data_IF_222761763288
#
_entry.id   IF_222761763288
#
_cell.length_a   1.000
_cell.length_b   1.000
_cell.length_c   1.000
_cell.angle_alpha   90.00
_cell.angle_beta   90.00
_cell.angle_gamma   90.00
#
_symmetry.space_group_name_H-M   'P 1'
#
loop_
_entity.id
_entity.type
_entity.pdbx_description
1 polymer ?
#
# COMPACT_ATOMS: atom_id res chain seq x y z
N UNK A 1 -41.25 -18.62 3.49
CA UNK A 1 -40.11 -18.79 2.78
C UNK A 1 -39.18 -17.87 3.01
N UNK A 2 -38.48 -17.19 4.13
CA UNK A 2 -37.63 -15.85 4.08
C UNK A 2 -36.93 -15.70 2.74
N UNK A 3 -36.89 -13.89 3.08
CA UNK A 3 -36.30 -13.59 2.11
C UNK A 3 -35.00 -13.33 1.80
N UNK A 4 -34.38 -14.46 0.55
CA UNK A 4 -33.05 -14.80 0.75
C UNK A 4 -32.45 -13.52 -0.95
N UNK A 5 -32.49 -13.24 -1.19
CA UNK A 5 -32.78 -12.03 -2.35
C UNK A 5 -31.93 -10.77 -1.36
N UNK A 6 -32.94 -10.54 -0.59
CA UNK A 6 -32.63 -9.51 0.05
C UNK A 6 -30.95 -9.19 1.11
N UNK A 7 -31.43 -11.05 1.78
CA UNK A 7 -29.82 -11.23 2.49
C UNK A 7 -28.40 -11.23 1.68
N UNK A 8 -28.52 -11.52 0.27
CA UNK A 8 -27.38 -11.69 -0.72
C UNK A 8 -27.53 -10.22 -1.03
N UNK A 9 -28.46 -9.34 -1.26
CA UNK A 9 -28.19 -7.80 -1.63
C UNK A 9 -27.20 -7.07 -0.61
N UNK A 10 -27.91 -7.18 1.08
CA UNK A 10 -27.35 -7.04 2.21
C UNK A 10 -25.12 -7.58 2.22
N UNK A 11 -25.28 -8.83 2.04
CA UNK A 11 -23.81 -9.33 1.89
C UNK A 11 -23.32 -8.50 0.73
N UNK A 12 -23.22 -8.60 -0.38
CA UNK A 12 -23.08 -7.61 -1.41
C UNK A 12 -22.63 -5.81 -1.07
N UNK A 13 -23.53 -5.26 -0.49
CA UNK A 13 -23.31 -4.30 0.24
C UNK A 13 -22.70 -3.95 0.71
N UNK A 14 -21.96 -4.83 2.12
CA UNK A 14 -21.91 -5.35 3.21
C UNK A 14 -20.22 -5.24 2.51
N UNK A 15 -19.75 -6.32 1.69
CA UNK A 15 -18.80 -6.18 1.16
C UNK A 15 -17.90 -4.96 0.22
N UNK A 16 -19.04 -4.71 -0.33
CA UNK A 16 -18.44 -3.22 -0.81
C UNK A 16 -17.90 -2.37 -0.16
N UNK A 17 -18.98 -1.97 1.20
CA UNK A 17 -18.41 -1.18 2.36
C UNK A 17 -17.35 -1.46 2.52
N UNK A 18 -16.50 -2.90 2.98
CA UNK A 18 -15.69 -2.99 3.29
C UNK A 18 -14.35 -2.93 2.65
N UNK A 19 -14.80 -2.47 1.07
CA UNK A 19 -14.00 -2.27 0.09
C UNK A 19 -13.81 -0.61 0.48
N UNK A 20 -14.40 0.04 1.11
CA UNK A 20 -14.69 1.60 1.66
C UNK A 20 -13.19 2.00 1.64
N UNK A 21 -12.44 3.05 0.91
CA UNK A 21 -11.18 4.04 0.88
C UNK A 21 -10.73 3.51 2.40
N UNK A 22 -9.75 3.33 2.24
CA UNK A 22 -8.41 3.33 3.33
C UNK A 22 -8.61 4.60 3.89
N UNK A 23 -8.51 4.28 5.22
CA UNK A 23 -8.52 5.95 6.08
C UNK A 23 -7.50 6.42 5.56
N UNK A 24 -6.78 8.00 5.73
CA UNK A 24 -6.07 8.66 5.64
C UNK A 24 -4.80 8.07 5.93
N UNK A 25 -4.68 7.80 7.36
CA UNK A 25 -3.66 7.34 8.23
C UNK A 25 -3.61 5.95 7.76
N UNK A 26 -4.33 5.39 6.94
CA UNK A 26 -3.99 3.77 6.98
C UNK A 26 -3.08 3.90 5.24
N UNK A 27 -3.45 4.60 4.78
CA UNK A 27 -2.80 4.99 3.79
C UNK A 27 -0.91 5.45 4.38
N UNK A 28 -0.79 6.58 4.70
CA UNK A 28 0.16 6.95 5.43
C UNK A 28 1.07 5.78 5.84
N UNK A 29 0.45 4.85 6.43
CA UNK A 29 1.02 4.34 7.17
C UNK A 29 1.63 2.92 5.98
N UNK A 30 0.86 2.53 5.19
CA UNK A 30 1.70 1.84 3.94
C UNK A 30 2.63 2.48 3.46
N UNK A 31 2.93 3.84 3.10
CA UNK A 31 3.70 4.94 2.71
C UNK A 31 5.34 4.93 3.71
N UNK A 32 4.76 4.88 5.10
CA UNK A 32 5.96 4.90 5.54
C UNK A 32 6.47 3.49 5.61
N UNK A 33 5.48 2.36 5.67
CA UNK A 33 5.89 1.08 5.58
C UNK A 33 7.23 0.70 4.59
N UNK A 34 6.66 1.51 3.65
CA UNK A 34 7.50 0.85 2.04
C UNK A 34 9.06 1.66 2.19
N UNK A 35 8.64 2.84 3.26
CA UNK A 35 9.44 4.08 3.05
C UNK A 35 10.67 3.25 3.91
N UNK A 36 10.25 2.82 4.84
CA UNK A 36 11.28 1.84 5.93
C UNK A 36 11.89 0.42 5.51
N UNK A 37 11.52 -0.12 4.62
CA UNK A 37 11.72 -1.22 3.72
C UNK A 37 13.33 -0.34 2.57
N UNK A 38 12.69 0.44 2.04
CA UNK A 38 13.56 1.58 1.49
C UNK A 38 15.08 2.27 2.01
N UNK A 39 14.65 2.28 3.27
CA UNK A 39 15.96 2.53 4.16
C UNK A 39 16.91 1.13 4.04
N UNK A 40 16.18 0.29 4.87
CA UNK A 40 16.97 -0.61 4.84
C UNK A 40 17.58 -1.40 3.89
N UNK A 41 16.59 -1.48 2.53
CA UNK A 41 18.03 -2.08 1.30
C UNK A 41 18.70 -1.03 1.51
N UNK A 42 18.79 0.25 1.75
CA UNK A 42 20.10 1.58 1.03
C UNK A 42 20.89 0.97 2.14
N UNK A 43 20.71 0.71 3.77
CA UNK A 43 21.52 -0.01 4.57
C UNK A 43 22.36 -0.84 4.74
N UNK A 44 21.56 -1.87 4.35
CA UNK A 44 22.04 -3.75 4.19
C UNK A 44 22.11 -4.41 2.82
N UNK A 45 21.92 -3.44 1.97
CA UNK A 45 21.31 -4.08 0.71
C UNK A 45 20.57 -5.32 0.08
N UNK A 46 20.67 -5.91 -1.05
CA UNK A 46 19.44 -6.51 -1.40
C UNK A 46 19.24 -7.55 -0.86
N UNK A 47 18.45 -7.95 0.18
CA UNK A 47 18.70 -9.46 1.36
C UNK A 47 17.57 -9.57 0.89
N UNK A 48 17.21 -11.48 0.77
CA UNK A 48 15.95 -11.99 0.49
C UNK A 48 14.78 -11.21 1.26
N UNK A 49 14.92 -10.62 2.61
CA UNK A 49 13.71 -9.87 3.54
C UNK A 49 13.59 -9.23 3.04
N UNK A 50 14.26 -8.25 2.62
CA UNK A 50 14.00 -7.17 1.56
C UNK A 50 13.08 -6.94 0.53
N UNK A 51 13.21 -8.21 -0.36
CA UNK A 51 12.45 -8.52 -1.30
C UNK A 51 11.05 -9.30 -1.12
N UNK A 52 11.17 -9.56 -0.34
CA UNK A 52 9.75 -10.29 0.18
C UNK A 52 8.81 -9.05 0.73
N UNK A 53 9.62 -8.31 1.79
CA UNK A 53 9.10 -7.17 2.46
C UNK A 53 8.63 -6.01 1.12
N UNK A 54 9.41 -6.24 0.14
CA UNK A 54 9.12 -4.66 -0.75
C UNK A 54 7.64 -5.80 -1.20
N UNK A 55 7.60 -6.77 -1.92
CA UNK A 55 6.59 -7.05 -2.65
C UNK A 55 5.43 -6.96 -1.93
N UNK A 56 5.41 -7.16 -1.07
CA UNK A 56 4.40 -7.08 0.37
C UNK A 56 3.72 -5.90 1.07
N UNK A 57 4.80 -4.67 0.57
CA UNK A 57 4.41 -3.63 0.78
C UNK A 57 3.96 -2.82 -0.85
N UNK A 58 4.19 -3.49 -1.98
CA UNK A 58 3.65 -2.95 -3.16
C UNK A 58 2.48 -3.64 -3.37
N UNK A 59 1.96 -5.18 -2.73
CA UNK A 59 0.80 -5.96 -2.44
C UNK A 59 -0.23 -4.43 -1.87
N UNK A 60 0.18 -3.92 -0.81
CA UNK A 60 -0.86 -3.22 -0.06
C UNK A 60 -0.87 -1.56 -0.51
N UNK A 61 0.20 -1.27 -0.99
CA UNK A 61 -0.10 -0.11 -1.56
C UNK A 61 -1.10 -0.10 -2.94
N UNK A 62 -0.76 -1.17 -3.69
CA UNK A 62 -2.03 -1.55 -4.90
C UNK A 62 -3.57 -2.20 -4.42
N UNK A 63 -3.23 -2.33 -3.25
CA UNK A 63 -5.00 -3.37 -2.59
C UNK A 63 -5.52 -1.83 -1.98
N UNK A 64 -4.84 -0.58 -1.55
CA UNK A 64 -5.46 0.30 -1.08
C UNK A 64 -5.94 1.43 -1.83
N UNK A 65 -5.25 1.08 -3.35
CA UNK A 65 -5.24 2.59 -4.38
C UNK A 65 -4.52 3.14 -4.55
N UNK A 66 -3.61 3.30 -3.82
CA UNK A 66 -2.76 4.12 -3.71
C UNK A 66 -1.69 4.21 -5.10
N UNK A 67 -1.87 5.45 -6.37
CA UNK A 67 -1.14 5.41 -7.34
C UNK A 67 0.14 6.00 -7.60
N UNK A 68 1.00 5.97 -7.91
CA UNK A 68 2.24 5.88 -8.15
C UNK A 68 2.49 7.82 -8.00
N UNK A 69 1.97 8.79 -8.04
CA UNK A 69 2.18 9.86 -8.12
C UNK A 69 2.42 10.51 -6.71
N UNK A 70 1.40 10.07 -5.67
CA UNK A 70 0.72 9.92 -4.46
C UNK A 70 2.23 9.91 -3.79
N UNK A 71 2.95 7.75 -3.88
CA UNK A 71 3.86 8.12 -3.66
C UNK A 71 4.83 9.21 -3.82
N UNK A 72 5.30 8.96 -5.43
CA UNK A 72 6.21 10.51 -5.78
C UNK A 72 6.22 11.80 -4.26
N UNK A 73 4.86 12.30 -4.68
CA UNK A 73 4.82 13.24 -3.82
C UNK A 73 5.46 13.35 -1.97
N UNK A 74 5.11 12.12 -1.61
CA UNK A 74 5.34 11.87 -0.63
C UNK A 74 6.24 11.75 -0.05
N UNK A 75 6.95 10.51 -1.53
CA UNK A 75 8.78 10.88 -1.03
C UNK A 75 9.38 12.09 -1.53
N UNK A 76 9.15 13.06 -2.25
CA UNK A 76 9.20 14.81 -2.06
C UNK A 76 9.05 15.08 -1.36
N UNK A 77 8.30 15.64 -0.38
CA UNK A 77 8.05 16.45 1.15
C UNK A 77 8.52 15.95 1.40
N UNK A 78 9.19 14.32 1.91
CA UNK A 78 10.37 13.52 2.71
C UNK A 78 11.59 13.82 2.32
N UNK A 79 12.00 14.63 0.97
CA UNK A 79 13.52 14.47 1.21
C UNK A 79 14.09 13.11 0.60
N UNK A 80 13.38 12.24 -0.01
CA UNK A 80 13.61 10.86 -0.52
C UNK A 80 13.57 10.21 -1.31
N UNK A 81 13.66 11.28 -2.47
CA UNK A 81 13.33 11.15 -4.02
C UNK A 81 14.58 9.97 -4.43
N UNK A 82 15.83 9.83 -4.04
CA UNK A 82 16.95 9.52 -3.92
C UNK A 82 16.38 7.96 -3.62
N UNK A 83 15.93 7.25 -2.79
CA UNK A 83 15.77 6.01 -2.40
C UNK A 83 14.76 5.89 -3.61
N UNK A 84 14.04 6.32 -4.57
CA UNK A 84 13.16 5.66 -5.57
C UNK A 84 14.01 5.64 -6.72
N UNK A 85 14.25 7.10 -6.97
CA UNK A 85 15.82 6.36 -8.11
C UNK A 85 17.05 5.41 -8.14
N UNK A 86 17.07 5.11 -6.89
CA UNK A 86 18.13 3.88 -7.00
C UNK A 86 17.77 2.95 -7.14
N UNK A 87 16.61 2.32 -7.63
CA UNK A 87 15.66 0.80 -8.01
C UNK A 87 15.33 1.43 -9.97
N UNK A 88 15.87 1.92 -10.41
CA UNK A 88 16.11 2.17 -11.83
C UNK A 88 17.39 2.02 -12.51
N UNK A 89 18.56 1.35 -11.75
CA UNK A 89 19.87 1.61 -12.40
C UNK A 89 20.13 -0.29 -13.00
#
# INVERSE_FOLDING_TARGET
>A
MGDTNGRKIKRKLVKIQWKRKATNQKLQKAIDWYMLILKKQAKQGETNWVKDAKQKALARIKRYGIADYQIKEVFERRGMLDLLSKEVK
#
